data_IF_081544472443
#
_entry.id   IF_081544472443
#
_cell.length_a   1.000
_cell.length_b   1.000
_cell.length_c   1.000
_cell.angle_alpha   90.00
_cell.angle_beta   90.00
_cell.angle_gamma   90.00
#
_symmetry.space_group_name_H-M   'P 1'
#
loop_
_entity.id
_entity.type
_entity.pdbx_description
1 polymer ?
#
# COMPACT_ATOMS: atom_id res chain seq x y z
N UNK A 1 -17.45 4.07 -19.39
CA UNK A 1 -17.56 2.33 -19.76
C UNK A 1 -15.96 1.76 -19.61
N UNK A 2 -15.32 1.62 -18.83
CA UNK A 2 -13.91 0.78 -19.20
C UNK A 2 -14.14 -0.69 -19.10
N UNK A 3 -13.87 -1.43 -19.96
CA UNK A 3 -13.70 -2.68 -20.27
C UNK A 3 -12.97 -3.59 -19.31
N UNK A 4 -13.51 -4.47 -18.77
CA UNK A 4 -12.45 -5.31 -17.60
C UNK A 4 -12.18 -6.46 -19.24
N UNK A 5 -10.93 -6.31 -19.01
CA UNK A 5 -10.15 -7.57 -19.34
C UNK A 5 -9.98 -8.65 -18.88
N UNK A 6 -10.89 -9.61 -18.59
CA UNK A 6 -10.82 -11.03 -17.86
C UNK A 6 -10.01 -11.63 -18.50
N UNK A 7 -9.18 -12.07 -18.25
CA UNK A 7 -8.21 -13.51 -18.76
C UNK A 7 -8.67 -14.90 -17.79
N UNK A 8 -9.18 -16.07 -18.26
CA UNK A 8 -9.75 -16.81 -18.16
C UNK A 8 -8.08 -18.34 -18.38
N UNK A 9 -7.37 -18.10 -17.26
CA UNK A 9 -6.41 -19.69 -17.43
C UNK A 9 -6.90 -20.65 -17.13
N UNK A 10 -6.58 -21.65 -17.47
CA UNK A 10 -6.88 -23.06 -17.25
C UNK A 10 -6.30 -24.01 -16.78
N UNK A 11 -6.16 -24.51 -15.39
CA UNK A 11 -5.77 -25.16 -14.84
C UNK A 11 -5.87 -26.55 -14.38
N UNK A 12 -5.10 -27.87 -14.86
CA UNK A 12 -5.57 -28.81 -15.01
C UNK A 12 -5.49 -29.77 -14.08
N UNK A 13 -6.53 -30.03 -13.26
CA UNK A 13 -6.38 -31.02 -11.83
C UNK A 13 -7.22 -32.27 -12.18
N UNK A 14 -6.98 -33.66 -12.04
CA UNK A 14 -7.65 -34.67 -11.93
C UNK A 14 -8.89 -34.72 -12.83
N UNK A 15 -8.81 -33.91 -14.10
CA UNK A 15 -9.59 -34.25 -15.33
C UNK A 15 -10.65 -32.94 -15.49
N UNK A 16 -10.45 -32.09 -14.46
CA UNK A 16 -11.54 -30.71 -14.42
C UNK A 16 -11.12 -29.33 -14.93
N UNK A 17 -11.68 -29.05 -15.73
CA UNK A 17 -11.19 -27.74 -16.44
C UNK A 17 -11.50 -27.06 -15.26
N UNK A 18 -10.89 -26.00 -14.27
CA UNK A 18 -11.06 -25.20 -13.60
C UNK A 18 -11.13 -23.45 -13.83
N UNK A 19 -12.62 -22.81 -14.09
CA UNK A 19 -11.89 -21.72 -14.86
C UNK A 19 -11.01 -20.77 -13.72
N UNK A 20 -9.48 -20.58 -13.81
CA UNK A 20 -8.73 -19.69 -13.12
C UNK A 20 -9.18 -18.59 -13.62
N UNK A 21 -9.73 -17.27 -12.53
CA UNK A 21 -9.87 -16.00 -12.91
C UNK A 21 -9.14 -15.12 -12.37
N UNK A 22 -8.42 -15.02 -13.26
CA UNK A 22 -7.36 -13.48 -12.70
C UNK A 22 -7.55 -12.11 -13.26
N UNK A 23 -8.09 -11.29 -13.17
CA UNK A 23 -7.92 -9.88 -13.44
C UNK A 23 -6.19 -9.08 -13.59
N UNK A 24 -6.18 -8.57 -14.67
CA UNK A 24 -5.13 -7.88 -14.97
C UNK A 24 -5.00 -6.59 -13.68
N UNK A 25 -3.68 -6.41 -12.94
CA UNK A 25 -3.78 -5.50 -12.18
C UNK A 25 -4.00 -4.11 -12.21
N UNK A 26 -5.25 -3.07 -12.02
CA UNK A 26 -5.30 -1.80 -12.06
C UNK A 26 -4.50 -1.04 -11.33
N UNK A 27 -3.88 -0.11 -12.00
CA UNK A 27 -2.99 0.99 -10.89
C UNK A 27 -3.92 1.86 -11.00
N UNK A 28 -4.35 2.20 -9.74
CA UNK A 28 -5.17 2.99 -8.94
C UNK A 28 -4.49 4.03 -7.84
N UNK A 29 -4.62 5.34 -8.17
CA UNK A 29 -4.09 6.16 -7.27
C UNK A 29 -5.48 6.49 -5.82
N UNK A 30 -4.23 6.20 -4.91
CA UNK A 30 -4.87 6.88 -3.57
C UNK A 30 -5.93 7.46 -3.44
N UNK A 31 -7.04 7.30 -3.68
CA UNK A 31 -8.27 8.45 -2.83
C UNK A 31 -8.57 8.18 -1.34
N UNK A 32 -9.26 9.92 -1.03
CA UNK A 32 -10.07 9.80 -0.15
C UNK A 32 -10.91 8.25 0.57
N UNK A 33 -11.75 8.12 -0.38
CA UNK A 33 -12.68 6.92 -0.34
C UNK A 33 -12.13 5.76 -0.42
N UNK A 34 -10.85 5.20 -0.79
CA UNK A 34 -10.31 4.43 -0.91
C UNK A 34 -9.47 4.16 0.80
N UNK A 35 -9.07 5.34 0.99
CA UNK A 35 -8.91 5.22 2.64
C UNK A 35 -9.75 5.04 3.64
N UNK A 36 -10.59 5.50 2.97
CA UNK A 36 -11.85 5.06 4.18
C UNK A 36 -12.54 3.38 4.56
N UNK A 37 -12.63 3.34 2.75
CA UNK A 37 -12.84 1.89 2.47
C UNK A 37 -11.98 1.13 3.02
N UNK A 38 -10.51 0.70 3.35
CA UNK A 38 -9.75 -0.29 3.58
C UNK A 38 -10.02 0.29 4.80
N UNK A 39 -9.45 1.73 5.40
CA UNK A 39 -9.34 1.70 6.94
C UNK A 39 -10.63 0.71 7.82
N UNK A 40 -11.76 0.83 6.98
CA UNK A 40 -13.31 0.26 7.84
C UNK A 40 -13.15 -1.13 7.60
N UNK A 41 -12.61 -1.77 6.51
CA UNK A 41 -12.10 -3.19 5.99
C UNK A 41 -11.64 -3.50 7.19
N UNK A 42 -10.54 -3.17 7.46
CA UNK A 42 -9.19 -3.73 8.09
C UNK A 42 -9.92 -3.54 9.69
N UNK A 43 -10.13 -2.19 9.83
CA UNK A 43 -10.60 -1.93 11.39
C UNK A 43 -11.96 -2.86 11.64
N UNK A 44 -12.56 -3.53 11.13
CA UNK A 44 -13.71 -4.49 11.06
C UNK A 44 -13.84 -5.60 10.80
N UNK A 45 -12.79 -5.69 9.70
CA UNK A 45 -12.59 -7.22 8.95
C UNK A 45 -12.40 -7.74 10.18
N UNK A 46 -12.88 -9.49 10.00
CA UNK A 46 -11.98 -10.65 10.38
C UNK A 46 -11.34 -11.25 10.16
N UNK A 47 -10.32 -11.11 10.96
CA UNK A 47 -9.18 -11.84 10.43
C UNK A 47 -9.03 -13.42 10.60
N UNK A 48 -8.84 -13.82 9.01
CA UNK A 48 -8.78 -15.37 9.43
C UNK A 48 -8.06 -16.32 10.27
N UNK A 49 -8.89 -17.16 11.41
CA UNK A 49 -8.12 -17.94 12.03
C UNK A 49 -6.51 -18.26 11.61
N UNK A 50 -6.08 -18.16 10.56
CA UNK A 50 -5.10 -19.13 10.41
C UNK A 50 -3.57 -17.93 10.23
N UNK A 51 -4.22 -16.63 10.22
CA UNK A 51 -3.40 -15.91 9.49
C UNK A 51 -2.22 -15.51 11.12
N UNK A 52 -2.89 -15.88 11.85
CA UNK A 52 -1.75 -15.53 13.75
C UNK A 52 -1.47 -14.33 13.55
N UNK A 53 -1.71 -12.98 12.85
CA UNK A 53 -1.58 -11.64 12.69
C UNK A 53 -2.96 -10.98 13.42
N UNK A 54 -2.35 -9.56 13.85
CA UNK A 54 -3.32 -8.56 14.67
C UNK A 54 -2.79 -7.14 13.45
N UNK A 55 -3.58 -6.78 12.79
CA UNK A 55 -3.87 -5.76 12.07
C UNK A 55 -4.35 -4.27 12.73
N UNK A 56 -4.09 -3.58 12.97
CA UNK A 56 -4.30 -2.27 13.23
C UNK A 56 -4.20 -0.93 12.49
N UNK A 57 -5.54 -0.16 12.20
CA UNK A 57 -5.35 0.90 11.46
C UNK A 57 -5.85 2.20 12.01
N UNK A 58 -5.28 3.15 11.92
CA UNK A 58 -5.49 4.35 12.55
C UNK A 58 -5.62 5.38 10.95
N UNK A 59 -6.60 6.88 10.84
CA UNK A 59 -6.88 7.49 9.77
C UNK A 59 -6.73 8.66 10.33
N UNK A 60 -5.47 9.51 10.00
CA UNK A 60 -5.51 10.65 10.39
C UNK A 60 -6.04 11.91 9.35
N UNK A 61 -6.71 12.85 9.78
CA UNK A 61 -6.65 14.36 8.90
C UNK A 61 -5.76 15.17 9.23
N UNK A 62 -5.05 15.71 8.70
CA UNK A 62 -4.44 16.90 8.84
C UNK A 62 -5.08 18.32 7.95
N UNK A 63 -5.29 19.41 8.42
CA UNK A 63 -5.42 20.58 7.65
C UNK A 63 -4.35 21.23 7.61
N UNK A 64 -4.01 21.55 6.76
CA UNK A 64 -2.34 22.49 6.57
C UNK A 64 -3.28 23.59 5.67
N UNK A 65 -2.72 25.02 6.36
CA UNK A 65 -3.06 26.37 5.82
C UNK A 65 -2.14 26.56 4.16
N UNK A 66 -2.26 26.77 3.40
CA UNK A 66 -1.51 27.23 2.16
C UNK A 66 -1.14 28.61 1.79
N UNK A 67 -0.95 28.88 1.35
CA UNK A 67 -0.94 30.36 0.24
C UNK A 67 -1.80 30.65 -0.24
N UNK A 68 -2.35 29.50 -0.79
CA UNK A 68 -3.48 29.18 -1.82
C UNK A 68 -4.71 28.43 -1.33
N UNK A 69 -4.68 28.82 0.45
CA UNK A 69 -5.82 28.30 1.02
C UNK A 69 -5.48 27.01 1.62
N UNK A 70 -6.83 26.38 2.78
CA UNK A 70 -6.60 25.50 3.89
C UNK A 70 -6.95 24.13 2.75
N UNK A 71 -6.23 23.29 3.10
CA UNK A 71 -5.72 21.63 2.19
C UNK A 71 -5.73 20.90 3.31
N UNK A 72 -7.08 19.63 2.78
CA UNK A 72 -7.21 18.59 4.17
C UNK A 72 -5.82 17.70 3.56
N UNK A 73 -5.00 17.35 4.08
CA UNK A 73 -4.47 15.48 3.69
C UNK A 73 -4.58 14.66 4.69
N UNK A 74 -4.92 13.35 4.00
CA UNK A 74 -5.69 11.93 4.72
C UNK A 74 -4.44 11.46 4.61
N UNK A 75 -4.32 10.39 5.61
CA UNK A 75 -3.08 9.27 5.86
C UNK A 75 -3.42 8.10 6.53
N UNK A 76 -3.46 6.52 6.60
CA UNK A 76 -3.58 5.49 6.55
C UNK A 76 -2.19 5.03 7.33
N UNK A 77 -2.53 5.06 8.41
CA UNK A 77 -1.32 4.28 9.18
C UNK A 77 -1.55 2.78 9.43
N UNK A 78 -1.23 2.00 8.84
CA UNK A 78 -1.16 0.64 9.44
C UNK A 78 -0.02 -0.16 9.68
N UNK A 79 -0.75 -1.21 11.20
CA UNK A 79 0.55 -1.64 11.84
C UNK A 79 0.14 -3.09 11.59
N UNK A 80 0.97 -4.06 11.20
CA UNK A 80 0.54 -5.42 11.14
C UNK A 80 1.42 -6.02 12.45
N UNK A 81 1.16 -6.50 13.20
CA UNK A 81 2.05 -7.65 14.91
C UNK A 81 1.43 -8.93 13.70
N UNK A 82 2.87 -10.18 14.07
CA UNK A 82 3.07 -10.63 13.18
C UNK A 82 4.06 -11.99 14.18
N UNK A 83 3.54 -12.91 14.52
CA UNK A 83 4.97 -13.80 15.11
C UNK A 83 5.89 -14.47 14.01
N UNK A 84 6.65 -13.89 14.38
CA UNK A 84 8.03 -14.49 13.18
C UNK A 84 9.04 -15.92 13.71
N UNK A 85 9.88 -16.44 12.94
CA UNK A 85 10.59 -17.26 13.17
C UNK A 85 11.87 -16.44 14.72
N UNK A 86 12.33 -14.94 14.49
CA UNK A 86 13.07 -14.48 14.99
C UNK A 86 12.37 -13.88 15.85
N UNK A 87 11.24 -13.82 16.57
CA UNK A 87 10.02 -13.02 17.67
C UNK A 87 8.52 -12.18 16.99
N UNK A 88 8.36 -11.74 17.55
CA UNK A 88 7.36 -10.60 17.20
C UNK A 88 7.58 -9.59 15.91
N UNK A 89 7.19 -9.43 15.01
CA UNK A 89 7.29 -8.63 13.79
C UNK A 89 6.06 -7.36 14.06
N UNK A 90 6.93 -5.92 14.32
CA UNK A 90 5.81 -4.71 14.60
C UNK A 90 6.19 -3.64 13.83
N UNK A 91 5.09 -4.35 12.08
CA UNK A 91 5.84 -3.03 11.20
C UNK A 91 4.72 -2.00 11.51
N UNK A 92 4.65 -0.89 11.39
CA UNK A 92 4.08 0.12 11.27
C UNK A 92 4.65 1.53 10.07
N UNK A 93 3.34 1.63 8.65
CA UNK A 93 4.18 2.16 7.37
C UNK A 93 3.02 3.31 7.42
N UNK A 94 2.83 4.32 6.84
CA UNK A 94 1.91 5.03 6.26
C UNK A 94 1.79 5.11 4.72
N UNK A 95 0.40 5.76 4.20
CA UNK A 95 -0.21 5.41 3.32
C UNK A 95 -0.93 7.24 3.12
N UNK A 96 -0.09 7.79 2.12
CA UNK A 96 -0.83 9.17 2.00
C UNK A 96 -1.67 8.90 0.74
N UNK A 97 -2.66 10.14 0.67
CA UNK A 97 -3.64 10.87 -0.64
C UNK A 97 -2.18 10.50 -1.79
N UNK A 98 -3.08 9.95 -2.73
CA UNK A 98 -2.22 10.05 -4.06
C UNK A 98 -1.25 9.15 -4.26
N UNK A 99 -0.80 8.33 -3.05
CA UNK A 99 0.35 7.58 -3.58
C UNK A 99 -0.60 6.37 -4.39
N UNK A 100 0.53 5.60 -4.91
CA UNK A 100 -0.02 4.55 -5.81
C UNK A 100 -0.79 2.95 -5.16
N UNK A 101 -1.65 2.73 -5.73
CA UNK A 101 -1.68 1.44 -5.67
C UNK A 101 -2.24 0.44 -6.47
N UNK A 102 -2.37 -0.41 -6.52
CA UNK A 102 -2.70 -1.77 -7.18
C UNK A 102 -4.12 -2.47 -7.15
N UNK A 103 -5.17 -2.84 -7.99
CA UNK A 103 -6.31 -3.51 -7.73
C UNK A 103 -6.40 -4.90 -8.61
N UNK A 104 -6.55 -5.63 -7.88
CA UNK A 104 -6.55 -7.07 -8.46
C UNK A 104 -7.78 -8.08 -8.09
N UNK A 105 -8.43 -8.69 -8.74
CA UNK A 105 -9.13 -9.93 -8.87
C UNK A 105 -8.47 -11.20 -9.02
N UNK A 106 -8.43 -12.37 -7.60
CA UNK A 106 -7.72 -13.31 -7.80
C UNK A 106 -8.59 -14.33 -7.28
N UNK A 107 -8.37 -15.85 -8.13
CA UNK A 107 -8.33 -17.30 -6.96
C UNK A 107 -7.32 -17.26 -5.93
N UNK A 108 -7.85 -17.18 -5.04
CA UNK A 108 -7.03 -17.51 -3.72
C UNK A 108 -7.03 -19.15 -2.95
N UNK A 109 -6.17 -19.66 -3.02
CA UNK A 109 -6.17 -21.21 -3.02
C UNK A 109 -6.62 -21.44 -1.03
N UNK A 110 -6.85 -19.96 -0.28
CA UNK A 110 -7.09 -20.19 0.99
C UNK A 110 -8.11 -19.19 1.26
N UNK A 111 -9.18 -18.73 0.41
CA UNK A 111 -10.06 -17.77 0.32
C UNK A 111 -10.96 -17.76 -1.13
N UNK A 112 -10.70 -18.66 -2.06
CA UNK A 112 -11.29 -18.77 -3.25
C UNK A 112 -11.38 -17.11 -3.67
N UNK A 113 -12.29 -16.67 -4.46
CA UNK A 113 -12.28 -15.68 -5.08
C UNK A 113 -11.94 -13.97 -4.31
N UNK A 114 -10.89 -13.92 -4.22
CA UNK A 114 -10.78 -12.42 -3.37
C UNK A 114 -10.13 -11.21 -4.46
N UNK A 115 -10.10 -9.76 -3.49
CA UNK A 115 -10.02 -8.92 -3.99
C UNK A 115 -8.73 -8.45 -3.58
N UNK A 116 -7.42 -8.35 -4.26
CA UNK A 116 -6.02 -7.94 -3.23
C UNK A 116 -6.32 -6.25 -3.79
N UNK A 117 -5.70 -5.86 -2.97
CA UNK A 117 -5.09 -4.61 -2.20
C UNK A 117 -3.84 -4.42 -2.21
N UNK A 118 -3.17 -3.62 -3.00
CA UNK A 118 -1.23 -3.69 -3.11
C UNK A 118 -1.46 -1.68 -2.82
N UNK A 119 -0.84 -1.20 -1.39
CA UNK A 119 -0.38 -0.14 -1.45
C UNK A 119 0.88 0.45 -1.23
N UNK A 120 1.39 1.42 -1.97
CA UNK A 120 3.01 1.74 -1.86
C UNK A 120 3.08 3.09 -1.74
N UNK A 121 4.00 2.63 -0.63
CA UNK A 121 4.05 3.96 0.23
C UNK A 121 5.37 5.17 -0.76
N UNK A 122 4.91 6.13 -0.64
CA UNK A 122 6.12 7.52 -1.26
C UNK A 122 7.18 7.53 0.03
N UNK A 123 7.76 7.13 0.94
CA UNK A 123 8.50 7.09 1.32
C UNK A 123 10.09 6.01 0.69
N UNK A 124 11.04 6.62 1.09
CA UNK A 124 12.42 6.41 0.19
C UNK A 124 12.73 5.06 0.62
N UNK A 125 12.23 4.30 1.33
CA UNK A 125 12.25 2.74 1.47
C UNK A 125 11.28 1.90 0.94
N UNK A 126 10.42 2.22 0.12
CA UNK A 126 9.47 2.01 -0.70
C UNK A 126 8.35 0.58 -0.28
N UNK A 127 7.93 1.19 1.25
CA UNK A 127 7.15 0.08 1.50
C UNK A 127 5.93 -0.05 0.92
N UNK A 128 5.08 -1.31 1.23
CA UNK A 128 4.20 -1.57 0.46
C UNK A 128 3.16 -2.50 1.38
N UNK A 129 2.35 -2.39 1.44
CA UNK A 129 1.40 -3.37 2.34
C UNK A 129 0.21 -4.24 1.14
N UNK A 130 0.03 -5.12 1.32
CA UNK A 130 -0.92 -5.82 0.75
C UNK A 130 -1.93 -6.46 1.84
N UNK A 131 -2.83 -6.90 1.22
CA UNK A 131 -4.06 -7.43 1.54
C UNK A 131 -5.17 -8.03 0.89
N UNK A 132 -5.68 -9.21 1.14
CA UNK A 132 -6.44 -9.82 0.38
C UNK A 132 -8.09 -9.68 1.36
N UNK A 133 -9.53 -9.76 0.22
CA UNK A 133 -10.63 -10.07 0.94
C UNK A 133 -11.13 -10.54 0.45
N UNK A 134 -12.09 -11.53 1.03
CA UNK A 134 -13.23 -12.33 0.16
C UNK A 134 -13.99 -11.86 -0.43
N UNK A 135 -14.60 -10.65 0.35
CA UNK A 135 -15.57 -9.27 -0.78
C UNK A 135 -16.41 -9.59 0.56
N UNK A 136 -16.87 -10.29 1.70
CA UNK A 136 -18.03 -11.09 2.89
C UNK A 136 -17.86 -10.32 4.17
N UNK A 137 -15.94 -9.64 3.84
CA UNK A 137 -15.34 -9.24 5.12
C UNK A 137 -14.46 -10.01 6.25
N UNK A 138 -13.85 -11.14 5.07
CA UNK A 138 -12.77 -11.44 6.19
C UNK A 138 -11.55 -11.72 5.23
N UNK A 139 -10.68 -10.69 6.08
CA UNK A 139 -9.40 -10.63 5.39
C UNK A 139 -8.21 -12.03 5.97
N UNK A 140 -8.12 -12.50 4.45
CA UNK A 140 -7.58 -13.81 3.99
C UNK A 140 -5.91 -13.97 3.98
N UNK A 141 -5.48 -12.17 3.80
CA UNK A 141 -4.37 -12.12 3.85
C UNK A 141 -3.78 -10.82 4.06
N UNK A 142 -2.68 -10.72 4.85
CA UNK A 142 -2.03 -9.21 4.93
C UNK A 142 -0.67 -9.35 4.76
N UNK A 143 0.18 -8.42 4.37
CA UNK A 143 1.48 -8.25 4.62
C UNK A 143 1.87 -7.25 4.11
N UNK A 144 3.01 -6.53 4.84
CA UNK A 144 3.96 -5.29 4.80
C UNK A 144 5.38 -6.12 4.30
N UNK A 145 5.90 -5.15 3.54
CA UNK A 145 7.42 -5.33 2.71
C UNK A 145 7.69 -4.07 2.79
N UNK A 146 9.10 -3.95 2.21
CA UNK A 146 9.75 -2.76 1.37
C UNK A 146 10.30 -3.41 0.54
N UNK A 147 10.53 -3.02 -0.66
CA UNK A 147 11.27 -3.07 -1.79
C UNK A 147 12.67 -2.22 -1.49
N UNK A 148 13.69 -2.67 -1.16
CA UNK A 148 15.21 -1.96 -1.10
C UNK A 148 15.39 -0.97 -2.41
N UNK A 149 14.70 0.10 -1.97
CA UNK A 149 15.18 0.92 -3.42
C UNK A 149 16.50 1.71 -2.76
N UNK A 150 17.07 1.98 -4.29
CA UNK A 150 18.34 2.86 -4.20
C UNK A 150 18.42 3.97 -3.39
N UNK A 151 19.27 4.33 -2.20
CA UNK A 151 19.46 5.63 -0.95
C UNK A 151 19.36 6.70 -2.33
N UNK A 152 18.68 7.58 -1.95
CA UNK A 152 18.49 8.83 -2.45
C UNK A 152 19.35 9.68 -1.81
N UNK A 153 20.32 9.95 -2.43
CA UNK A 153 21.55 11.12 -2.59
C UNK A 153 21.54 11.52 -3.50
N UNK A 154 20.14 12.65 -3.84
CA UNK A 154 20.41 14.08 -4.48
C UNK A 154 20.30 15.23 -4.45
N UNK A 155 21.22 15.49 -3.57
CA UNK A 155 21.92 16.66 -3.01
C UNK A 155 22.50 17.09 -4.64
N UNK A 156 22.00 17.46 -5.03
CA UNK A 156 22.07 18.33 -6.18
C UNK A 156 23.09 19.98 -5.53
N UNK A 157 24.25 19.65 -4.50
CA UNK A 157 25.02 20.50 -4.12
C UNK A 157 24.67 22.07 -5.69
N UNK A 158 24.13 22.66 -5.87
CA UNK A 158 24.46 23.54 -6.62
C UNK A 158 25.46 24.44 -5.32
N UNK A 159 26.90 23.88 -6.01
CA UNK A 159 27.78 25.09 -5.47
C UNK A 159 27.11 26.21 -5.51
N UNK A 160 27.21 26.96 -4.49
CA UNK A 160 27.15 28.42 -3.84
C UNK A 160 28.69 28.70 -3.70
N UNK A 161 29.25 28.76 -4.67
CA UNK A 161 30.33 29.02 -4.92
C UNK A 161 30.29 30.89 -4.61
N UNK A 162 29.90 31.28 -3.23
CA UNK A 162 30.47 32.53 -2.97
C UNK A 162 32.24 32.20 -2.65
N UNK A 163 33.12 33.10 -2.94
CA UNK A 163 34.22 33.62 -2.50
C UNK A 163 33.39 34.78 -2.06
N UNK A 164 32.96 34.94 -0.86
CA UNK A 164 33.47 36.12 0.07
C UNK A 164 34.93 36.68 -0.16
N UNK A 165 34.97 37.55 -1.09
CA UNK A 165 36.21 38.29 -1.13
C UNK A 165 35.86 39.50 -0.33
N UNK A 166 36.76 39.19 0.97
CA UNK A 166 36.97 40.54 1.70
C UNK A 166 38.17 40.62 1.50
N UNK A 167 39.12 42.01 1.34
CA UNK A 167 40.03 42.62 0.89
C UNK A 167 40.00 43.34 -0.49
N UNK A 168 40.26 44.65 -0.43
CA UNK A 168 40.92 45.43 0.16
C UNK A 168 41.74 46.37 -0.96
N UNK A 169 41.47 47.62 -0.68
CA UNK A 169 42.55 48.67 -0.92
C UNK A 169 43.19 48.73 -2.27
N UNK A 170 42.83 49.55 -3.09
CA UNK A 170 43.49 50.70 -3.32
C UNK A 170 43.20 51.78 -4.74
#
# INVERSE_FOLDING_TARGET
MKEWITKFFFMFIGGIFVPWQVTAAENIKVTSELLDFVHARLSFGEVAPYLECNIVTQLSVEKRNFSSGERSTKTLFVQLKSPSYYGETDWVVAFNLGCDAEREILDSPEGGVVERLTFFSDDPYYHFFVFEHDGLGAIVKAKIGNSLGESICSGKQEHLTEPLGLGGIL
#
